data_IF_823241477519
#
_entry.id   IF_823241477519
#
_cell.length_a   1.000
_cell.length_b   1.000
_cell.length_c   1.000
_cell.angle_alpha   90.00
_cell.angle_beta   90.00
_cell.angle_gamma   90.00
#
_symmetry.space_group_name_H-M   'P 1'
#
loop_
_entity.id
_entity.type
_entity.pdbx_description
1 polymer ?
#
# COMPACT_ATOMS: atom_id res chain seq x y z
N UNK A 1 3.21 42.17 -1.07
CA UNK A 1 2.45 40.50 -0.99
C UNK A 1 1.14 40.55 -1.94
N UNK A 2 0.99 40.04 -2.90
CA UNK A 2 -0.45 40.07 -3.05
C UNK A 2 -1.53 39.19 -2.55
N UNK A 3 -2.61 38.87 -2.31
CA UNK A 3 -3.78 38.10 -1.45
C UNK A 3 -3.74 36.62 -2.33
N UNK A 4 -2.81 36.39 -3.12
CA UNK A 4 -2.41 34.49 -3.47
C UNK A 4 -1.68 34.65 -3.03
N UNK A 5 -0.47 34.88 -2.68
CA UNK A 5 1.20 34.91 -2.42
C UNK A 5 0.71 34.42 -0.68
N UNK A 6 0.01 35.51 -0.10
CA UNK A 6 -0.47 35.13 1.36
C UNK A 6 -0.98 34.14 1.63
N UNK A 7 -1.97 33.78 0.69
CA UNK A 7 -3.15 32.72 0.56
C UNK A 7 -1.77 31.24 0.69
N UNK A 8 -1.33 31.37 -0.53
CA UNK A 8 -0.18 30.07 -0.40
C UNK A 8 0.84 29.88 0.62
N UNK A 9 1.35 31.03 1.14
CA UNK A 9 2.25 31.36 2.02
C UNK A 9 1.63 30.58 3.55
N UNK A 10 0.33 30.96 4.05
CA UNK A 10 -0.23 30.67 4.96
C UNK A 10 -0.55 28.87 4.36
N UNK A 11 -0.71 28.80 3.61
CA UNK A 11 -0.86 26.96 3.80
C UNK A 11 0.60 26.32 3.64
N UNK A 12 1.86 27.09 3.29
CA UNK A 12 2.98 26.29 3.41
C UNK A 12 3.37 26.16 4.59
N UNK A 13 3.02 27.70 5.20
CA UNK A 13 3.51 27.80 7.04
C UNK A 13 2.84 26.48 7.59
N UNK A 14 1.35 26.52 7.25
CA UNK A 14 0.57 25.22 7.70
C UNK A 14 1.09 23.75 7.48
N UNK A 15 1.76 23.36 6.72
CA UNK A 15 2.13 22.37 6.36
C UNK A 15 3.58 21.75 6.61
N UNK A 16 4.46 22.63 6.94
CA UNK A 16 5.37 22.84 7.72
C UNK A 16 5.47 22.53 9.41
N UNK A 17 4.66 23.06 9.83
CA UNK A 17 4.64 22.98 11.15
C UNK A 17 3.64 22.02 11.48
N UNK A 18 2.93 21.32 10.63
CA UNK A 18 2.11 19.73 10.36
C UNK A 18 3.10 18.83 10.39
N UNK A 19 4.31 19.33 9.36
CA UNK A 19 5.01 17.80 8.75
C UNK A 19 6.11 17.66 10.44
N UNK A 20 6.58 19.20 11.13
CA UNK A 20 7.34 19.04 12.55
C UNK A 20 6.55 18.00 13.11
N UNK A 21 5.06 17.91 13.69
CA UNK A 21 4.37 17.63 14.75
C UNK A 21 4.50 16.28 13.97
N UNK A 22 4.31 15.38 12.91
CA UNK A 22 4.61 14.24 12.30
C UNK A 22 5.95 13.16 12.74
N UNK A 23 7.19 14.13 11.80
CA UNK A 23 8.23 14.05 12.28
C UNK A 23 8.95 13.84 14.03
N UNK A 24 8.47 14.87 14.57
CA UNK A 24 8.85 14.97 16.34
C UNK A 24 7.70 13.90 16.56
N UNK A 25 6.48 13.17 16.25
CA UNK A 25 5.68 11.82 16.90
C UNK A 25 6.65 10.73 16.48
N UNK A 26 7.46 10.74 15.30
CA UNK A 26 7.87 9.14 14.90
C UNK A 26 9.23 9.08 15.77
N UNK A 27 10.14 10.31 15.56
CA UNK A 27 10.96 10.08 16.26
C UNK A 27 11.00 9.95 17.63
N UNK A 28 10.14 10.12 18.60
CA UNK A 28 9.90 9.97 19.87
C UNK A 28 9.39 8.63 19.72
N UNK A 29 8.93 7.80 18.62
CA UNK A 29 8.24 6.44 19.01
C UNK A 29 9.86 5.62 18.32
N UNK A 30 10.30 6.05 17.62
CA UNK A 30 11.77 5.28 17.68
C UNK A 30 12.76 5.70 18.37
N UNK A 31 12.79 6.55 19.15
CA UNK A 31 13.42 6.54 20.40
C UNK A 31 13.25 6.03 21.55
N UNK A 32 11.96 5.57 21.55
CA UNK A 32 11.62 4.59 22.84
C UNK A 32 11.94 3.12 22.14
N UNK A 33 12.50 2.93 21.23
CA UNK A 33 12.55 1.43 20.57
C UNK A 33 14.02 1.62 20.62
N UNK A 34 15.38 2.21 20.61
CA UNK A 34 16.49 2.58 20.98
C UNK A 34 16.92 2.29 18.96
N UNK A 35 15.75 2.88 18.03
CA UNK A 35 16.65 2.88 16.94
C UNK A 35 17.31 4.16 16.50
N UNK A 36 18.45 4.10 15.64
CA UNK A 36 19.35 4.94 15.57
C UNK A 36 18.85 5.83 14.74
N UNK A 37 17.42 5.66 13.66
CA UNK A 37 16.25 6.61 12.84
C UNK A 37 15.94 7.44 13.74
N UNK A 38 15.99 7.34 14.98
CA UNK A 38 15.15 8.58 16.13
C UNK A 38 15.83 9.93 15.76
N UNK A 39 16.99 9.93 15.83
CA UNK A 39 17.55 10.89 15.79
C UNK A 39 17.81 11.98 14.58
N UNK A 40 17.83 11.17 12.86
CA UNK A 40 17.58 11.76 11.85
C UNK A 40 16.50 12.56 11.48
N UNK A 41 14.89 11.62 12.14
CA UNK A 41 13.55 12.44 12.06
C UNK A 41 13.37 13.55 13.52
N UNK A 42 14.37 13.29 14.36
CA UNK A 42 14.02 14.94 15.19
C UNK A 42 14.72 15.83 14.58
N UNK A 43 16.09 15.98 13.64
CA UNK A 43 16.84 16.59 13.21
C UNK A 43 15.46 17.50 11.98
N UNK A 44 15.43 16.16 11.30
CA UNK A 44 14.38 16.68 10.17
C UNK A 44 12.98 17.53 10.53
N UNK A 45 12.31 17.26 12.00
CA UNK A 45 11.49 18.02 12.67
C UNK A 45 11.98 19.19 13.07
N UNK A 46 13.18 19.10 13.50
CA UNK A 46 14.12 20.98 13.62
C UNK A 46 14.25 21.72 12.54
N UNK A 47 14.31 21.21 11.32
CA UNK A 47 14.45 21.78 10.09
C UNK A 47 13.27 22.42 9.71
N UNK A 48 11.89 21.19 9.63
CA UNK A 48 10.60 22.06 9.54
C UNK A 48 10.06 23.42 10.53
N UNK A 49 10.76 23.54 11.49
CA UNK A 49 9.64 24.30 12.62
C UNK A 49 10.75 25.52 12.29
N UNK A 50 12.00 25.44 11.70
CA UNK A 50 12.71 26.65 11.39
C UNK A 50 12.31 27.48 9.96
N UNK A 51 11.41 26.29 9.14
CA UNK A 51 11.08 26.68 7.90
C UNK A 51 9.80 27.79 8.21
N UNK A 52 9.12 27.09 8.97
CA UNK A 52 7.44 27.62 9.92
C UNK A 52 7.66 28.68 9.80
N UNK A 53 9.20 29.17 10.74
CA UNK A 53 9.30 30.44 11.69
C UNK A 53 9.50 31.18 10.36
N UNK A 54 10.75 31.10 9.41
CA UNK A 54 10.88 31.96 8.07
C UNK A 54 9.86 32.04 7.33
N UNK A 55 8.16 31.76 6.95
CA UNK A 55 7.52 31.80 6.86
C UNK A 55 6.75 32.58 7.34
N UNK A 56 6.57 32.31 9.03
CA UNK A 56 6.36 33.62 9.92
C UNK A 56 6.24 34.74 9.99
N UNK A 57 7.80 35.24 9.40
CA UNK A 57 8.40 35.86 9.77
C UNK A 57 7.94 36.90 8.58
N UNK A 58 7.80 36.43 7.38
CA UNK A 58 7.19 37.22 5.92
C UNK A 58 5.84 37.13 6.39
N UNK A 59 4.95 36.37 6.55
CA UNK A 59 3.35 36.22 7.19
C UNK A 59 2.92 37.32 7.86
N UNK A 60 3.75 37.40 9.07
CA UNK A 60 3.15 37.68 10.25
C UNK A 60 2.73 37.23 10.76
N UNK A 61 1.99 36.20 10.39
CA UNK A 61 0.92 35.23 10.93
C UNK A 61 1.10 34.20 11.89
N UNK A 62 0.58 33.64 12.74
CA UNK A 62 0.66 32.10 13.39
C UNK A 62 -0.49 31.18 13.19
N UNK A 63 0.27 29.92 12.58
CA UNK A 63 -0.84 29.39 11.83
C UNK A 63 -0.73 27.57 12.71
N UNK A 64 -2.11 27.08 12.91
CA UNK A 64 -2.02 26.17 13.94
C UNK A 64 -1.83 25.26 12.64
N UNK A 65 -1.25 23.42 12.90
CA UNK A 65 -1.09 22.13 12.72
C UNK A 65 -2.35 21.85 12.09
N UNK A 66 -2.65 21.26 11.39
CA UNK A 66 -4.21 20.23 10.56
C UNK A 66 -3.50 19.02 11.56
N UNK A 67 -3.87 18.95 12.75
CA UNK A 67 -4.17 18.06 13.66
C UNK A 67 -4.66 16.19 13.64
N UNK A 68 -6.01 16.60 12.26
CA UNK A 68 -6.14 15.32 11.43
C UNK A 68 -5.13 14.47 10.77
N UNK A 69 -4.06 15.60 10.39
CA UNK A 69 -3.25 15.22 9.09
C UNK A 69 -2.03 14.54 9.85
N UNK A 70 -1.63 15.18 10.80
CA UNK A 70 -1.10 14.78 12.08
C UNK A 70 -1.22 13.53 12.46
N UNK A 71 -2.67 12.93 12.80
CA UNK A 71 -3.25 11.83 13.40
C UNK A 71 -2.65 10.53 12.32
N UNK A 72 -3.47 10.92 10.79
CA UNK A 72 -3.96 9.97 10.04
C UNK A 72 -1.82 10.06 9.04
N UNK A 73 -1.12 10.36 9.31
CA UNK A 73 0.46 9.92 8.74
C UNK A 73 1.06 9.38 10.38
N UNK A 74 0.10 9.55 11.27
CA UNK A 74 1.28 9.08 12.38
C UNK A 74 0.72 7.50 12.35
N UNK A 75 -0.25 7.30 12.09
CA UNK A 75 -1.05 5.75 12.31
C UNK A 75 -0.42 5.07 10.82
N UNK A 76 -0.91 5.99 9.95
CA UNK A 76 -0.13 4.96 8.56
C UNK A 76 0.91 4.60 8.91
N UNK A 77 2.00 5.76 9.33
CA UNK A 77 3.59 5.24 9.34
C UNK A 77 3.50 3.93 10.52
N UNK A 78 2.49 3.78 10.90
CA UNK A 78 2.60 2.76 12.22
C UNK A 78 1.90 1.43 12.22
N UNK A 79 0.90 1.59 11.16
CA UNK A 79 0.51 0.43 10.13
C UNK A 79 0.78 -0.36 9.39
N UNK A 80 0.95 0.47 8.80
CA UNK A 80 1.56 0.12 7.46
C UNK A 80 2.96 0.33 7.18
N UNK A 81 3.76 0.78 8.05
CA UNK A 81 5.45 0.78 8.26
C UNK A 81 5.93 2.17 8.27
N UNK A 82 6.89 2.69 8.99
CA UNK A 82 6.94 3.83 9.17
C UNK A 82 8.03 4.16 7.54
N UNK A 83 8.66 3.39 6.84
CA UNK A 83 9.33 3.94 5.59
C UNK A 83 7.74 4.03 4.39
N UNK A 84 6.51 3.88 4.75
CA UNK A 84 5.50 4.01 3.76
C UNK A 84 4.76 4.93 4.34
N UNK A 85 4.75 5.32 5.75
CA UNK A 85 4.34 6.66 5.80
C UNK A 85 4.72 8.19 6.18
N UNK A 86 6.21 8.12 6.07
CA UNK A 86 7.04 8.54 5.05
C UNK A 86 7.13 9.09 3.61
N UNK A 87 7.55 8.00 2.98
CA UNK A 87 7.01 8.19 1.88
C UNK A 87 6.05 8.81 1.15
N UNK A 88 5.13 8.67 1.47
CA UNK A 88 3.40 8.94 1.81
C UNK A 88 3.22 10.60 2.03
N UNK A 89 4.22 11.26 2.80
CA UNK A 89 4.31 12.87 3.53
C UNK A 89 4.91 13.65 2.40
N UNK A 90 6.07 13.07 2.17
CA UNK A 90 7.19 13.29 1.41
C UNK A 90 6.09 13.97 -0.16
N UNK A 91 6.19 12.59 -0.81
CA UNK A 91 4.95 12.92 -2.02
C UNK A 91 3.51 13.47 -2.10
N UNK A 92 2.90 14.29 -0.26
CA UNK A 92 2.32 15.17 -0.16
C UNK A 92 3.03 16.93 -0.30
N UNK A 93 3.64 16.87 0.26
CA UNK A 93 4.65 17.75 -0.06
C UNK A 93 5.83 17.91 -1.44
N UNK A 94 6.09 17.32 -1.70
CA UNK A 94 6.85 17.27 -3.62
C UNK A 94 5.51 17.82 -4.16
N UNK A 95 3.97 17.41 -3.95
CA UNK A 95 2.99 18.13 -4.37
C UNK A 95 2.55 19.32 -4.24
N UNK A 96 2.69 19.77 -2.85
CA UNK A 96 2.76 21.15 -2.50
C UNK A 96 3.60 22.28 -3.26
N UNK A 97 4.61 21.80 -3.23
CA UNK A 97 5.89 22.69 -4.12
C UNK A 97 5.61 23.31 -5.42
N UNK A 98 5.70 22.17 -6.29
CA UNK A 98 4.96 21.74 -7.36
C UNK A 98 4.08 22.96 -7.36
N UNK A 99 3.03 23.34 -6.47
CA UNK A 99 2.31 24.76 -6.83
C UNK A 99 2.25 26.16 -6.17
N UNK A 100 3.97 25.89 -5.84
CA UNK A 100 4.88 26.95 -5.81
C UNK A 100 6.23 27.81 -6.39
N UNK A 101 6.09 26.97 -6.78
CA UNK A 101 7.42 27.08 -8.11
C UNK A 101 7.51 28.60 -8.22
N UNK A 102 6.69 29.16 -8.42
CA UNK A 102 6.48 30.79 -8.83
C UNK A 102 6.96 31.72 -7.63
N UNK A 103 6.76 31.22 -6.27
CA UNK A 103 7.07 31.98 -4.89
C UNK A 103 8.30 32.17 -5.06
N UNK A 104 9.55 30.91 -5.81
CA UNK A 104 11.15 30.82 -5.51
C UNK A 104 11.28 32.37 -6.23
N UNK A 105 10.88 32.73 -7.20
CA UNK A 105 11.00 33.75 -7.94
C UNK A 105 11.08 34.94 -7.40
N UNK A 106 9.79 35.16 -6.20
CA UNK A 106 9.56 36.43 -5.86
C UNK A 106 10.44 36.41 -3.87
N UNK A 107 10.50 35.01 -3.76
CA UNK A 107 11.36 34.97 -2.12
C UNK A 107 12.27 34.27 -2.25
N UNK A 108 13.64 34.61 -2.35
CA UNK A 108 15.17 33.50 -2.24
C UNK A 108 14.95 32.57 -1.47
N UNK A 109 14.59 32.81 -0.04
CA UNK A 109 14.66 31.91 1.09
C UNK A 109 13.83 30.23 0.61
N UNK A 110 13.22 30.32 -0.49
CA UNK A 110 11.89 29.55 -0.78
C UNK A 110 12.96 28.17 -1.06
N UNK A 111 14.33 28.72 -1.79
CA UNK A 111 15.55 28.13 -2.53
C UNK A 111 15.86 27.14 -1.63
N UNK A 112 16.40 27.63 -0.62
CA UNK A 112 17.04 27.10 0.67
C UNK A 112 16.05 26.17 1.03
N UNK A 113 15.11 26.38 1.54
CA UNK A 113 13.89 25.60 1.77
C UNK A 113 13.61 23.78 0.76
N UNK A 114 13.26 24.18 -0.24
CA UNK A 114 13.40 23.25 -1.34
C UNK A 114 14.78 22.40 -1.54
N UNK A 115 15.69 23.04 -1.02
CA UNK A 115 16.67 22.42 -0.91
C UNK A 115 16.95 21.71 -0.10
N UNK A 116 16.33 22.04 1.06
CA UNK A 116 16.52 20.96 2.21
C UNK A 116 15.51 20.25 2.08
N UNK A 117 14.22 20.48 1.66
CA UNK A 117 13.51 18.92 1.40
C UNK A 117 14.06 18.04 0.32
N UNK A 118 14.92 18.48 -0.99
CA UNK A 118 15.37 17.84 -1.84
C UNK A 118 16.65 16.90 -0.43
N UNK A 119 16.52 16.92 0.24
CA UNK A 119 17.97 16.61 1.39
C UNK A 119 16.91 15.60 1.99
N UNK A 120 16.06 16.21 3.06
CA UNK A 120 15.18 15.54 3.82
C UNK A 120 14.89 14.31 3.24
N UNK A 121 14.76 14.33 1.41
CA UNK A 121 13.80 13.32 0.56
C UNK A 121 15.32 12.13 0.51
N UNK A 122 16.60 12.49 0.40
CA UNK A 122 17.51 11.72 0.07
C UNK A 122 17.84 10.91 1.47
N UNK A 123 18.01 11.65 2.59
CA UNK A 123 17.88 11.38 3.74
C UNK A 123 17.13 10.37 4.18
N UNK A 124 15.82 10.58 4.01
CA UNK A 124 14.79 9.64 4.24
C UNK A 124 15.25 8.23 3.67
N UNK A 125 15.17 8.64 2.34
CA UNK A 125 15.35 7.13 1.21
C UNK A 125 16.37 6.39 1.50
N UNK A 126 17.53 6.51 2.33
CA UNK A 126 18.87 6.10 3.09
C UNK A 126 18.32 5.52 3.97
N UNK A 127 17.35 5.76 5.10
CA UNK A 127 17.00 5.48 6.02
C UNK A 127 15.78 3.72 5.72
N UNK A 128 15.73 3.80 4.17
CA UNK A 128 14.62 3.05 3.96
C UNK A 128 15.17 1.68 3.22
N UNK A 129 16.18 1.13 4.00
CA UNK A 129 16.53 -0.27 3.91
C UNK A 129 15.70 -0.95 5.23
N UNK A 130 14.51 -0.82 5.38
CA UNK A 130 13.20 -2.01 6.37
C UNK A 130 13.48 -2.66 5.49
N UNK A 131 13.40 -3.87 6.88
CA UNK A 131 12.99 -5.44 6.68
C UNK A 131 11.52 -5.54 5.88
N UNK A 132 10.88 -4.44 6.58
CA UNK A 132 9.53 -4.64 5.71
C UNK A 132 9.34 -4.43 4.22
N UNK A 133 10.27 -3.49 3.60
CA UNK A 133 10.33 -3.15 2.55
C UNK A 133 11.06 -4.33 1.31
N UNK A 134 12.04 -4.77 2.32
CA UNK A 134 12.75 -5.96 1.73
C UNK A 134 11.56 -7.60 1.14
N UNK A 135 10.61 -7.84 2.47
CA UNK A 135 9.71 -8.45 2.04
C UNK A 135 8.43 -8.19 1.73
N UNK A 136 8.00 -6.93 1.05
CA UNK A 136 6.71 -6.36 0.60
C UNK A 136 6.62 -7.16 -1.04
N UNK A 137 8.01 -7.49 -1.47
CA UNK A 137 8.27 -8.25 -2.54
C UNK A 137 7.21 -10.04 -2.23
N UNK A 138 7.60 -10.34 -1.10
CA UNK A 138 7.01 -11.42 -0.95
C UNK A 138 5.33 -11.48 -0.94
N UNK A 139 5.08 -10.50 -0.10
CA UNK A 139 3.53 -10.03 0.32
C UNK A 139 3.03 -10.11 -1.25
N UNK A 140 3.60 -9.05 -1.69
CA UNK A 140 2.84 -8.84 -2.94
C UNK A 140 2.73 -9.99 -4.07
N UNK A 141 3.72 -10.73 -4.25
CA UNK A 141 4.04 -12.03 -4.58
C UNK A 141 2.42 -13.11 -4.29
N UNK A 142 2.38 -13.34 -2.59
CA UNK A 142 1.04 -13.86 -2.55
C UNK A 142 -0.01 -13.14 -2.70
N UNK A 143 -0.04 -12.16 -2.80
CA UNK A 143 -1.43 -11.77 -3.01
C UNK A 143 -1.60 -11.80 -4.67
N UNK A 144 -1.34 -11.16 -5.11
CA UNK A 144 -1.29 -11.26 -6.68
C UNK A 144 -1.77 -12.52 -6.94
N UNK A 145 -0.70 -13.46 -6.67
CA UNK A 145 -0.58 -15.10 -7.56
C UNK A 145 -2.33 -15.73 -6.42
N UNK A 146 -2.79 -15.44 -5.20
CA UNK A 146 -4.28 -15.92 -4.69
C UNK A 146 -5.33 -14.97 -5.73
N UNK A 147 -5.02 -14.04 -5.85
CA UNK A 147 -6.03 -12.82 -6.62
C UNK A 147 -6.95 -13.50 -8.00
N UNK A 148 -5.41 -14.01 -8.72
CA UNK A 148 -5.35 -14.24 -10.15
C UNK A 148 -5.95 -15.61 -10.17
N UNK A 149 -5.62 -16.96 -9.18
CA UNK A 149 -5.87 -18.16 -9.36
C UNK A 149 -7.12 -18.42 -8.54
N UNK A 150 -7.44 -17.98 -7.10
CA UNK A 150 -8.96 -17.90 -6.72
C UNK A 150 -9.86 -17.72 -7.33
N UNK A 151 -9.95 -16.05 -7.95
CA UNK A 151 -10.56 -15.42 -8.59
C UNK A 151 -10.91 -16.26 -10.27
N UNK A 152 -10.42 -17.05 -10.27
CA UNK A 152 -10.31 -18.09 -11.34
C UNK A 152 -10.60 -19.17 -10.93
N UNK A 153 -10.39 -19.76 -10.09
CA UNK A 153 -11.19 -21.26 -9.26
C UNK A 153 -12.48 -20.78 -9.05
N UNK A 154 -12.85 -19.78 -8.20
CA UNK A 154 -14.40 -19.74 -7.67
C UNK A 154 -15.18 -19.25 -8.68
N UNK A 155 -14.48 -19.01 -9.92
CA UNK A 155 -15.75 -18.22 -10.76
C UNK A 155 -15.89 -19.28 -11.63
N UNK A 156 -14.93 -20.32 -12.05
CA UNK A 156 -14.67 -22.16 -12.89
C UNK A 156 -15.93 -23.00 -11.89
N UNK A 157 -15.37 -23.00 -10.08
CA UNK A 157 -16.60 -23.73 -9.16
C UNK A 157 -18.15 -23.02 -9.23
N UNK A 158 -18.19 -21.80 -9.30
CA UNK A 158 -19.83 -20.82 -9.45
C UNK A 158 -20.52 -21.51 -10.83
N UNK A 159 -20.00 -21.54 -11.87
CA UNK A 159 -20.61 -22.20 -12.76
C UNK A 159 -20.92 -24.09 -12.97
N UNK A 160 -19.60 -24.10 -12.21
CA UNK A 160 -19.85 -26.17 -12.10
C UNK A 160 -20.33 -26.62 -11.02
N UNK A 161 -21.10 -26.31 -9.90
CA UNK A 161 -21.28 -26.49 -8.79
C UNK A 161 -23.04 -26.05 -8.51
N UNK A 162 -23.29 -24.28 -8.69
CA UNK A 162 -24.18 -23.13 -8.22
C UNK A 162 -24.66 -23.73 -7.03
N UNK A 163 -23.43 -24.63 -5.76
CA UNK A 163 -24.05 -24.62 -4.71
C UNK A 163 -22.76 -24.14 -4.11
N UNK A 164 -23.27 -22.93 -3.24
CA UNK A 164 -22.07 -22.19 -2.19
C UNK A 164 -21.27 -22.36 -1.09
N UNK A 165 -21.69 -23.11 -0.17
CA UNK A 165 -21.09 -24.66 0.27
C UNK A 165 -19.85 -25.75 -0.09
N UNK A 166 -20.49 -25.66 -1.10
CA UNK A 166 -19.70 -27.12 -2.15
C UNK A 166 -18.54 -26.24 -2.73
N UNK A 167 -18.65 -24.85 -3.45
CA UNK A 167 -17.36 -23.60 -3.79
C UNK A 167 -16.30 -23.55 -2.60
N UNK A 168 -17.39 -23.10 -1.31
CA UNK A 168 -16.58 -22.47 -0.21
C UNK A 168 -15.50 -23.37 0.04
N UNK A 169 -16.20 -24.65 0.47
CA UNK A 169 -15.40 -25.79 0.86
C UNK A 169 -14.36 -25.89 -0.17
N UNK A 170 -14.69 -25.93 -1.65
CA UNK A 170 -13.34 -26.46 -2.38
C UNK A 170 -12.57 -25.01 -2.46
N UNK A 171 -13.24 -24.50 -2.63
CA UNK A 171 -12.14 -23.45 -2.66
C UNK A 171 -10.99 -22.80 -1.56
N UNK A 172 -11.85 -23.41 0.02
CA UNK A 172 -10.98 -23.35 0.75
C UNK A 172 -9.22 -24.23 1.10
N UNK A 173 -9.71 -25.39 0.38
CA UNK A 173 -9.07 -26.83 0.39
C UNK A 173 -8.00 -25.83 -0.58
N UNK A 174 -8.58 -25.66 -1.73
CA UNK A 174 -7.60 -25.55 -3.03
C UNK A 174 -6.91 -24.22 -2.45
N UNK A 175 -7.57 -23.08 -2.23
CA UNK A 175 -6.82 -21.95 -1.59
C UNK A 175 -5.41 -21.75 -0.63
N UNK A 176 -5.82 -22.87 0.49
CA UNK A 176 -5.14 -22.99 1.92
C UNK A 176 -3.55 -24.05 0.75
N UNK A 177 -4.05 -24.63 0.37
CA UNK A 177 -2.89 -25.91 -0.55
C UNK A 177 -1.91 -24.84 -0.86
N UNK A 178 -2.68 -23.94 -2.16
CA UNK A 178 -2.14 -23.04 -3.00
C UNK A 178 -0.87 -22.61 -2.39
N UNK A 179 -1.90 -21.57 -1.25
CA UNK A 179 -1.15 -20.80 0.03
C UNK A 179 0.24 -21.90 0.51
N UNK A 180 0.29 -22.85 1.31
CA UNK A 180 1.46 -23.70 1.50
C UNK A 180 1.98 -23.63 0.31
N UNK A 181 2.23 -24.58 -0.61
CA UNK A 181 2.52 -24.23 -1.65
C UNK A 181 3.54 -23.55 -2.41
N UNK A 182 2.85 -21.95 -2.21
CA UNK A 182 3.73 -20.94 -2.68
C UNK A 182 4.34 -20.76 -1.66
N UNK A 183 4.43 -20.76 -0.33
CA UNK A 183 5.23 -20.38 0.51
C UNK A 183 6.48 -21.07 0.76
N UNK A 184 6.28 -22.27 0.27
CA UNK A 184 7.45 -23.38 0.26
C UNK A 184 8.24 -22.54 -0.70
N UNK A 185 7.66 -22.65 -2.36
CA UNK A 185 8.02 -22.04 -3.47
C UNK A 185 9.15 -20.56 -3.04
N UNK A 186 8.53 -20.10 -2.31
CA UNK A 186 9.19 -18.56 -1.79
C UNK A 186 10.50 -18.86 -0.79
N UNK A 187 10.10 -19.96 0.08
CA UNK A 187 11.22 -20.18 0.53
C UNK A 187 12.09 -20.99 -0.18
N UNK A 188 11.96 -21.91 -0.78
CA UNK A 188 13.16 -22.52 -2.11
C UNK A 188 14.13 -21.10 -2.74
N UNK A 189 12.95 -20.56 -3.07
CA UNK A 189 13.70 -19.46 -3.98
C UNK A 189 14.41 -18.04 -3.19
N UNK A 190 14.15 -17.80 -2.33
CA UNK A 190 14.72 -16.46 -1.63
C UNK A 190 16.21 -17.27 -0.39
N UNK A 191 15.85 -18.48 -0.73
CA UNK A 191 17.17 -19.39 -0.18
C UNK A 191 18.28 -19.82 -0.65
N UNK A 192 17.86 -19.72 -2.12
CA UNK A 192 18.82 -19.59 -3.02
C UNK A 192 19.83 -18.30 -3.25
N UNK A 193 18.72 -17.46 -3.25
CA UNK A 193 19.50 -15.65 -2.65
C UNK A 193 20.00 -15.17 -1.79
N UNK A 194 19.33 -15.24 -0.76
CA UNK A 194 19.98 -14.55 0.50
C UNK A 194 18.63 -15.47 1.64
N UNK A 195 20.33 -16.42 2.20
CA UNK A 195 19.50 -17.59 3.05
C UNK A 195 19.10 -17.38 4.62
N UNK A 196 19.61 -16.22 4.81
CA UNK A 196 18.70 -15.63 6.32
C UNK A 196 17.59 -15.17 6.20
N UNK A 197 17.05 -14.35 5.15
CA UNK A 197 15.84 -14.19 5.30
C UNK A 197 14.56 -14.98 4.85
N UNK A 198 14.82 -16.52 4.34
CA UNK A 198 13.98 -17.15 3.78
C UNK A 198 12.88 -17.90 3.98
N UNK A 199 12.83 -17.89 5.58
CA UNK A 199 11.62 -18.06 6.59
C UNK A 199 10.87 -16.95 6.72
N UNK A 200 11.55 -16.13 6.77
CA UNK A 200 10.59 -14.91 7.03
C UNK A 200 9.62 -14.34 5.63
N UNK A 201 10.21 -14.21 4.65
CA UNK A 201 9.63 -14.05 3.04
C UNK A 201 8.70 -15.13 2.97
N UNK A 202 8.88 -16.72 3.14
CA UNK A 202 7.97 -17.57 3.30
C UNK A 202 6.52 -17.42 4.05
N UNK A 203 6.71 -16.80 5.17
CA UNK A 203 5.71 -16.61 6.32
C UNK A 203 4.88 -15.66 5.51
N UNK A 204 5.54 -14.33 5.42
CA UNK A 204 4.78 -13.58 4.44
C UNK A 204 4.34 -13.61 3.37
N UNK A 205 4.61 -14.06 2.49
CA UNK A 205 3.71 -14.73 1.56
C UNK A 205 3.03 -15.71 1.49
N UNK A 206 2.74 -16.71 2.39
CA UNK A 206 1.81 -17.71 2.89
C UNK A 206 0.60 -16.67 3.97
N UNK A 207 1.00 -15.95 4.70
CA UNK A 207 0.00 -15.24 5.14
C UNK A 207 -0.91 -14.03 4.60
N UNK A 208 -0.09 -13.90 3.43
CA UNK A 208 -0.77 -12.69 2.44
C UNK A 208 -1.54 -13.31 1.47
N UNK A 209 -1.30 -14.64 0.88
CA UNK A 209 -2.03 -15.33 0.35
C UNK A 209 -3.71 -15.89 1.10
N UNK A 210 -3.23 -16.91 2.45
CA UNK A 210 -4.24 -17.36 3.48
C UNK A 210 -5.47 -15.76 3.35
N UNK A 211 -4.90 -14.95 3.97
CA UNK A 211 -5.85 -13.65 4.09
C UNK A 211 -6.09 -13.48 2.78
N UNK A 212 -6.05 -13.15 1.49
CA UNK A 212 -6.56 -13.02 0.89
C UNK A 212 -7.79 -14.46 0.17
N UNK A 213 -7.53 -15.45 0.45
CA UNK A 213 -8.78 -16.28 0.27
C UNK A 213 -9.51 -16.38 1.21
N UNK A 214 -9.32 -16.18 2.77
CA UNK A 214 -10.58 -15.94 3.31
C UNK A 214 -11.55 -14.74 2.81
N UNK A 215 -10.86 -13.56 2.25
CA UNK A 215 -11.63 -12.65 2.03
C UNK A 215 -12.10 -13.03 0.58
N UNK A 216 -11.64 -13.85 -0.32
CA UNK A 216 -12.88 -14.31 -1.75
C UNK A 216 -13.46 -15.16 -1.81
N UNK A 217 -13.11 -15.99 0.04
CA UNK A 217 -13.78 -16.79 0.17
C UNK A 217 -15.46 -16.51 0.96
N UNK A 218 -15.30 -15.63 1.53
CA UNK A 218 -16.15 -15.04 2.48
C UNK A 218 -17.55 -14.97 2.20
N UNK A 219 -17.80 -14.15 1.01
CA UNK A 219 -19.30 -13.64 0.32
C UNK A 219 -19.35 -15.13 0.12
N UNK A 220 -19.13 -16.58 -0.23
CA UNK A 220 -19.66 -17.87 0.05
C UNK A 220 -19.91 -18.58 1.02
N UNK A 221 -19.22 -18.16 1.76
CA UNK A 221 -20.16 -18.27 2.99
C UNK A 221 -21.10 -17.58 3.79
N UNK A 222 -20.96 -16.29 3.01
CA UNK A 222 -22.17 -15.52 3.75
C UNK A 222 -23.70 -15.59 2.64
N UNK A 223 -23.96 -15.91 1.36
CA UNK A 223 -24.74 -15.80 0.50
C UNK A 223 -25.00 -16.92 0.33
N UNK A 224 -26.07 -16.94 0.06
CA UNK A 224 -27.27 -18.69 -0.62
C UNK A 224 -26.82 -18.14 -2.33
N UNK A 225 -26.71 -17.33 -2.72
CA UNK A 225 -26.79 -17.19 -4.19
C UNK A 225 -25.73 -17.26 -4.82
N UNK A 226 -24.79 -17.97 -5.56
CA UNK A 226 -23.95 -18.36 -5.84
C UNK A 226 -23.26 -17.04 -6.63
N UNK A 227 -23.89 -16.76 -7.51
CA UNK A 227 -23.42 -16.14 -8.97
C UNK A 227 -23.59 -14.40 -7.99
N UNK A 228 -24.19 -14.11 -7.25
CA UNK A 228 -23.99 -13.11 -6.28
C UNK A 228 -22.96 -13.09 -5.78
N UNK A 229 -22.37 -14.17 -5.05
CA UNK A 229 -21.13 -14.61 -4.15
C UNK A 229 -19.90 -14.18 -5.27
N UNK A 230 -20.28 -14.60 -6.14
CA UNK A 230 -19.16 -14.52 -7.21
C UNK A 230 -18.76 -13.14 -7.82
N UNK A 231 -20.13 -12.31 -7.86
CA UNK A 231 -19.84 -10.71 -7.66
C UNK A 231 -19.49 -10.15 -7.24
N UNK A 232 -19.89 -10.34 -5.62
CA UNK A 232 -19.15 -9.53 -4.59
C UNK A 232 -17.74 -10.54 -3.97
N UNK A 233 -17.38 -11.30 -4.75
CA UNK A 233 -16.05 -11.74 -4.33
C UNK A 233 -14.77 -11.19 -5.42
N UNK A 234 -15.53 -11.00 -7.07
CA UNK A 234 -14.28 -9.78 -7.63
C UNK A 234 -14.45 -8.48 -7.24
N UNK A 235 -15.76 -8.35 -6.74
CA UNK A 235 -15.71 -6.72 -5.99
C UNK A 235 -14.64 -6.50 -5.29
N UNK A 236 -14.25 -7.63 -4.02
CA UNK A 236 -13.35 -8.08 -3.18
C UNK A 236 -12.18 -7.86 -3.94
N UNK A 237 -11.94 -8.64 -4.88
CA UNK A 237 -10.78 -8.72 -5.41
C UNK A 237 -10.19 -8.02 -6.13
N UNK A 238 -10.67 -6.93 -6.51
CA UNK A 238 -10.55 -5.80 -7.41
C UNK A 238 -10.60 -4.45 -6.60
N UNK A 239 -11.12 -4.59 -5.14
CA UNK A 239 -10.53 -3.51 -4.13
C UNK A 239 -9.41 -4.00 -3.35
N UNK A 240 -8.45 -5.56 -3.18
CA UNK A 240 -7.72 -5.54 -3.00
C UNK A 240 -6.80 -5.61 -3.73
N UNK A 241 -6.70 -5.43 -4.93
CA UNK A 241 -5.67 -5.24 -6.22
C UNK A 241 -5.72 -3.50 -6.11
N UNK A 242 -6.72 -2.88 -5.86
CA UNK A 242 -6.92 -1.49 -5.83
C UNK A 242 -6.07 -0.82 -4.63
N UNK A 243 -6.06 -1.52 -3.21
CA UNK A 243 -5.50 -1.23 -2.26
C UNK A 243 -3.83 -1.34 -2.31
N UNK A 244 -3.32 -2.99 -2.85
CA UNK A 244 -2.28 -3.30 -2.87
C UNK A 244 -1.79 -2.44 -3.75
N UNK A 245 -1.69 -2.33 -5.19
CA UNK A 245 -1.19 -1.40 -6.10
C UNK A 245 -1.17 0.02 -5.98
N UNK A 246 -2.09 0.40 -5.01
CA UNK A 246 -1.59 1.67 -4.61
C UNK A 246 -0.70 2.00 -3.30
N UNK A 247 -0.64 1.24 -2.28
CA UNK A 247 0.64 1.02 -1.67
C UNK A 247 1.83 0.65 -2.10
N UNK A 248 1.78 -0.39 -3.32
CA UNK A 248 3.35 -0.29 -3.87
C UNK A 248 3.61 1.07 -4.84
N UNK A 249 2.54 1.34 -5.25
CA UNK A 249 3.08 2.65 -6.20
C UNK A 249 3.64 3.65 -5.47
N UNK A 250 2.94 4.16 -3.82
CA UNK A 250 3.56 5.21 -3.04
C UNK A 250 5.15 4.36 -2.80
N UNK A 251 4.73 3.04 -2.46
CA UNK A 251 6.24 2.56 -1.56
C UNK A 251 7.59 2.68 -2.60
N UNK A 252 7.23 1.78 -3.89
CA UNK A 252 8.62 1.60 -4.79
C UNK A 252 8.08 3.02 -6.11
N UNK A 253 7.19 4.34 -6.08
CA UNK A 253 7.42 4.85 -6.97
C UNK A 253 6.75 4.60 -8.27
N UNK A 254 6.08 3.51 -8.55
CA UNK A 254 5.41 3.32 -9.93
C UNK A 254 4.32 4.00 -10.25
N UNK A 255 3.70 3.51 -11.15
CA UNK A 255 2.69 3.92 -11.89
C UNK A 255 1.62 3.05 -11.51
N UNK A 256 0.81 3.70 -10.26
CA UNK A 256 -0.09 2.82 -10.14
C UNK A 256 -1.38 2.77 -11.19
N UNK A 257 -2.38 3.95 -12.01
CA UNK A 257 -2.86 3.24 -12.72
C UNK A 257 -2.97 1.82 -13.73
N UNK A 258 -1.55 1.97 -13.98
CA UNK A 258 -0.59 1.09 -15.25
C UNK A 258 -0.74 -0.45 -14.55
N UNK A 259 -0.36 -0.84 -12.84
CA UNK A 259 -0.67 -1.91 -12.65
C UNK A 259 -1.71 -2.12 -11.74
N UNK A 260 -2.56 -0.72 -11.94
CA UNK A 260 -4.03 -1.61 -11.68
C UNK A 260 -4.53 -2.03 -12.54
N UNK A 261 -4.76 -1.77 -13.83
CA UNK A 261 -5.23 -1.73 -14.78
C UNK A 261 -4.65 -3.08 -15.39
N UNK A 262 -3.40 -3.65 -15.29
CA UNK A 262 -2.93 -5.00 -15.43
C UNK A 262 -3.13 -5.60 -14.69
N UNK A 263 -3.41 -5.71 -13.43
CA UNK A 263 -3.36 -6.81 -12.39
C UNK A 263 -5.05 -7.14 -12.76
N UNK A 264 -5.81 -6.05 -12.43
CA UNK A 264 -7.64 -6.32 -12.22
C UNK A 264 -7.64 -6.85 -14.07
N UNK A 265 -7.22 -6.62 -15.32
CA UNK A 265 -7.39 -7.51 -16.56
C UNK A 265 -6.63 -8.80 -16.42
N UNK A 266 -5.68 -8.90 -15.90
CA UNK A 266 -5.47 -10.46 -16.10
C UNK A 266 -6.45 -11.30 -14.68
N UNK A 267 -6.74 -10.72 -13.72
CA UNK A 267 -7.01 -11.32 -12.76
C UNK A 267 -8.73 -11.79 -13.19
N UNK A 268 -9.40 -10.68 -13.79
CA UNK A 268 -10.52 -10.87 -14.06
C UNK A 268 -10.90 -11.76 -15.26
N UNK A 269 -9.82 -11.72 -16.39
CA UNK A 269 -9.49 -12.49 -17.72
C UNK A 269 -9.90 -13.76 -17.50
N UNK A 270 -8.24 -14.11 -16.41
CA UNK A 270 -8.17 -15.93 -15.38
C UNK A 270 -9.84 -15.94 -14.90
N UNK A 271 -10.61 -15.20 -14.42
CA UNK A 271 -11.95 -15.16 -14.18
C UNK A 271 -12.49 -15.69 -15.21
N UNK A 272 -12.90 -15.21 -16.53
CA UNK A 272 -13.85 -15.09 -17.29
C UNK A 272 -13.44 -16.87 -18.35
N UNK A 273 -11.72 -16.83 -18.30
CA UNK A 273 -11.46 -17.75 -18.82
C UNK A 273 -11.61 -19.25 -18.41
N UNK A 274 -11.34 -19.45 -17.25
CA UNK A 274 -12.30 -20.18 -16.23
C UNK A 274 -13.34 -20.71 -16.21
N UNK A 275 -14.42 -19.65 -15.73
CA UNK A 275 -15.83 -19.39 -16.10
C UNK A 275 -16.18 -20.57 -17.32
N UNK A 276 -15.44 -19.87 -18.42
CA UNK A 276 -16.05 -20.53 -19.72
C UNK A 276 -15.34 -22.11 -20.01
N UNK A 277 -14.11 -22.31 -19.25
CA UNK A 277 -13.38 -23.24 -18.83
C UNK A 277 -14.79 -24.72 -18.18
N UNK A 278 -14.87 -23.99 -17.29
CA UNK A 278 -16.14 -25.06 -16.30
C UNK A 278 -17.12 -24.94 -16.89
N UNK A 279 -18.02 -24.22 -17.87
CA UNK A 279 -19.02 -24.21 -18.85
C UNK A 279 -18.36 -25.67 -19.61
N UNK A 280 -17.23 -25.82 -20.49
CA UNK A 280 -17.02 -26.33 -21.46
C UNK A 280 -16.28 -28.40 -20.75
N UNK A 281 -16.15 -27.96 -19.22
CA UNK A 281 -16.20 -29.11 -18.52
C UNK A 281 -17.57 -30.33 -17.99
N UNK A 282 -18.37 -28.81 -17.75
CA UNK A 282 -19.76 -29.33 -17.38
C UNK A 282 -20.54 -29.99 -18.15
N UNK A 283 -20.60 -29.18 -19.54
CA UNK A 283 -21.22 -30.16 -21.10
C UNK A 283 -20.12 -31.62 -21.47
N UNK A 284 -18.89 -31.47 -21.28
CA UNK A 284 -18.19 -32.33 -22.13
C UNK A 284 -17.84 -33.49 -20.76
N UNK A 285 -18.21 -33.67 -19.53
CA UNK A 285 -18.04 -34.40 -18.65
C UNK A 285 -19.27 -35.05 -17.88
N UNK A 286 -19.91 -35.68 -18.37
CA UNK A 286 -21.23 -36.47 -17.88
C UNK A 286 -21.38 -36.64 -16.17
N UNK A 287 -20.22 -35.56 -15.53
CA UNK A 287 -20.40 -35.57 -13.92
C UNK A 287 -22.22 -35.66 -13.27
N UNK A 288 -22.66 -36.47 -12.47
CA UNK A 288 -24.06 -36.61 -12.26
C UNK A 288 -23.78 -35.48 -10.95
N UNK A 289 -23.86 -33.83 -11.18
CA UNK A 289 -23.54 -32.98 -9.86
C UNK A 289 -24.59 -33.24 -9.20
N UNK A 290 -24.67 -34.17 -7.85
CA UNK A 290 -26.24 -34.20 -7.28
C UNK A 290 -26.42 -33.06 -6.15
#
# INVERSE_FOLDING_TARGET
>A
MNKLDLKLLMVEQKNEITAHFIYGKLAKRLKKKNDPNASLLQRISDDEIEHYRRIEQETNRVVKPKRFKVFFYYWISVIFGFTFGLKLLEKDEEKAQASYDHLSEDYSFFKEIFADEDRHEKELLNMLNEERLTYMGSVVLGLNDALVELTGALAGFTFAFNNTSLIAIIGLITGVSASFSMAASEYLSTKQEDGDNAIKASIYTGLAYITTVIFLILPFLLLENAYASLGVSLGIAVFIIMIFNYYISVAKDYNFTRRFLEMTAISLGVAVISFAFGFAVNHFIDIPVA
#
